data_IF_382869015830
#
_entry.id   IF_382869015830
#
_cell.length_a   1.000
_cell.length_b   1.000
_cell.length_c   1.000
_cell.angle_alpha   90.00
_cell.angle_beta   90.00
_cell.angle_gamma   90.00
#
_symmetry.space_group_name_H-M   'P 1'
#
loop_
_entity.id
_entity.type
_entity.pdbx_description
1 polymer ?
#
# COMPACT_ATOMS: atom_id res chain seq x y z
N UNK A 1 -24.25 -25.18 -6.77
CA UNK A 1 -23.33 -25.50 -6.90
C UNK A 1 -22.57 -25.03 -5.80
N UNK A 2 -22.21 -25.74 -5.25
CA UNK A 2 -21.41 -25.51 -3.86
C UNK A 2 -19.82 -25.45 -3.96
N UNK A 3 -19.08 -24.43 -3.18
CA UNK A 3 -17.50 -24.50 -3.32
C UNK A 3 -17.34 -24.95 -2.37
N UNK A 4 -16.40 -25.98 -2.10
CA UNK A 4 -15.60 -26.40 -1.68
C UNK A 4 -14.84 -25.64 -0.59
N UNK A 5 -14.42 -25.57 1.07
CA UNK A 5 -13.43 -24.65 1.60
C UNK A 5 -12.12 -25.25 1.17
N UNK A 6 -10.74 -23.98 0.83
CA UNK A 6 -9.93 -24.14 0.27
C UNK A 6 -9.40 -24.86 1.97
N UNK A 7 -8.96 -25.91 2.11
CA UNK A 7 -9.00 -26.93 3.27
C UNK A 7 -7.32 -26.53 2.75
N UNK A 8 -6.19 -25.63 2.90
CA UNK A 8 -4.86 -25.94 3.62
C UNK A 8 -3.97 -26.81 4.03
N UNK A 9 -4.46 -28.36 3.78
CA UNK A 9 -3.86 -29.30 4.62
C UNK A 9 -2.21 -29.60 4.00
N UNK A 10 -1.13 -29.31 4.93
CA UNK A 10 -0.15 -29.87 4.58
C UNK A 10 -0.38 -31.65 4.08
N UNK A 11 0.24 -32.23 3.95
CA UNK A 11 0.33 -33.49 3.68
C UNK A 11 0.38 -34.24 5.19
N UNK A 12 -0.31 -35.05 5.42
CA UNK A 12 -0.24 -35.58 6.84
C UNK A 12 0.64 -36.81 6.58
N UNK A 13 1.48 -36.89 5.28
CA UNK A 13 2.44 -38.00 5.15
C UNK A 13 3.58 -37.36 5.31
N UNK A 14 3.95 -36.15 5.79
CA UNK A 14 5.23 -35.89 6.54
C UNK A 14 5.22 -35.72 7.75
N UNK A 15 4.62 -36.80 8.84
CA UNK A 15 5.02 -36.52 9.69
C UNK A 15 4.47 -38.25 10.28
N UNK A 16 5.09 -39.00 11.53
CA UNK A 16 5.42 -40.01 11.61
C UNK A 16 3.90 -40.18 12.47
N UNK A 17 3.36 -41.84 12.63
CA UNK A 17 2.44 -42.40 12.88
C UNK A 17 1.89 -41.49 14.11
N UNK A 18 2.95 -41.46 15.26
CA UNK A 18 2.55 -41.36 16.63
C UNK A 18 2.51 -39.80 16.85
N UNK A 19 2.05 -38.77 15.92
CA UNK A 19 2.04 -37.21 15.95
C UNK A 19 0.73 -36.94 14.83
N UNK A 20 0.79 -37.71 14.05
CA UNK A 20 -0.58 -37.29 13.21
C UNK A 20 -1.80 -37.09 13.67
N UNK A 21 -2.38 -37.70 14.61
CA UNK A 21 -3.83 -37.56 15.20
C UNK A 21 -3.09 -36.31 16.33
N UNK A 22 -2.38 -35.60 16.92
CA UNK A 22 -2.60 -34.59 17.65
C UNK A 22 -2.00 -33.14 16.62
N UNK A 23 -1.23 -33.40 15.62
CA UNK A 23 -1.82 -32.67 14.41
C UNK A 23 -3.19 -32.08 14.03
N UNK A 24 -3.90 -33.38 13.61
CA UNK A 24 -5.00 -33.25 13.10
C UNK A 24 -6.42 -32.85 13.98
N UNK A 25 -6.16 -33.05 15.56
CA UNK A 25 -7.12 -32.04 16.40
C UNK A 25 -6.73 -31.11 16.42
N UNK A 26 -5.40 -30.38 16.26
CA UNK A 26 -5.12 -28.94 16.49
C UNK A 26 -5.73 -28.50 14.87
N UNK A 27 -5.29 -29.08 13.67
CA UNK A 27 -6.00 -28.26 12.04
C UNK A 27 -7.01 -27.94 12.47
N UNK A 28 -8.05 -29.24 12.75
CA UNK A 28 -9.52 -29.30 13.13
C UNK A 28 -10.29 -28.18 14.34
N UNK A 29 -9.37 -28.07 15.31
CA UNK A 29 -9.33 -27.11 16.03
C UNK A 29 -9.70 -25.65 15.57
N UNK A 30 -8.30 -25.74 15.06
CA UNK A 30 -8.17 -24.15 13.78
C UNK A 30 -8.89 -24.04 13.22
N UNK A 31 -10.01 -25.35 12.59
CA UNK A 31 -10.13 -25.00 11.34
C UNK A 31 -11.78 -24.23 12.10
N UNK A 32 -12.48 -25.08 13.21
CA UNK A 32 -13.48 -24.46 13.75
C UNK A 32 -13.32 -23.49 14.50
N UNK A 33 -12.23 -22.67 14.77
CA UNK A 33 -12.28 -21.32 14.98
C UNK A 33 -11.97 -20.49 14.50
N UNK A 34 -11.71 -20.78 13.05
CA UNK A 34 -11.09 -19.79 11.86
C UNK A 34 -9.97 -19.03 11.88
N UNK A 35 -9.28 -19.71 12.25
CA UNK A 35 -7.78 -19.67 12.69
C UNK A 35 -6.46 -20.43 11.62
N UNK A 36 -5.26 -19.97 11.35
CA UNK A 36 -4.36 -20.93 10.49
C UNK A 36 -3.76 -21.63 11.05
N UNK A 37 -3.68 -23.01 10.81
CA UNK A 37 -3.09 -24.07 11.24
C UNK A 37 -1.28 -23.93 10.81
N UNK A 38 -1.48 -23.50 9.58
CA UNK A 38 0.15 -23.56 9.31
C UNK A 38 0.32 -22.21 8.18
N UNK A 39 0.95 -21.71 8.33
CA UNK A 39 1.85 -21.41 10.05
C UNK A 39 1.08 -20.65 10.73
N UNK A 40 1.02 -21.70 11.98
CA UNK A 40 -0.06 -20.97 12.91
C UNK A 40 1.05 -19.68 14.15
N UNK A 41 0.22 -18.31 14.23
CA UNK A 41 1.02 -17.98 15.55
C UNK A 41 1.15 -18.23 16.87
N UNK A 42 2.32 -17.99 17.51
CA UNK A 42 2.70 -18.75 18.81
C UNK A 42 1.70 -18.69 19.85
N UNK A 43 0.51 -17.39 19.57
CA UNK A 43 -0.44 -17.70 20.55
C UNK A 43 -2.23 -17.82 20.48
N UNK A 44 -2.00 -19.09 19.03
CA UNK A 44 -2.67 -19.87 18.52
C UNK A 44 -2.32 -20.78 19.51
N UNK A 45 -1.08 -21.52 19.59
CA UNK A 45 -1.05 -22.62 20.59
C UNK A 45 -1.26 -22.76 22.00
N UNK A 46 -1.30 -21.35 22.23
CA UNK A 46 -1.88 -20.97 23.80
C UNK A 46 -2.91 -20.88 23.88
N UNK A 47 -3.80 -20.48 23.20
CA UNK A 47 -4.77 -20.59 23.14
C UNK A 47 -5.55 -22.50 22.67
N UNK A 48 -5.46 -23.11 22.25
CA UNK A 48 -5.46 -24.45 21.88
C UNK A 48 -5.05 -25.59 23.40
N UNK A 49 -3.83 -24.94 23.80
CA UNK A 49 -3.43 -25.96 24.89
C UNK A 49 -4.34 -25.47 26.13
N UNK A 50 -4.90 -24.39 26.31
CA UNK A 50 -5.92 -23.56 27.40
C UNK A 50 -7.30 -23.99 27.03
N UNK A 51 -7.75 -24.52 26.53
CA UNK A 51 -8.76 -24.76 25.28
C UNK A 51 -9.04 -26.61 25.73
N UNK A 52 -7.91 -27.07 25.87
CA UNK A 52 -7.34 -28.17 26.13
C UNK A 52 -6.89 -28.81 27.10
N UNK A 53 -7.14 -28.78 28.36
CA UNK A 53 -7.05 -29.21 29.31
C UNK A 53 -6.26 -30.72 29.34
N UNK A 54 -5.00 -30.56 30.08
CA UNK A 54 -4.66 -32.22 29.79
C UNK A 54 -3.43 -32.11 30.75
N UNK A 55 -3.14 -32.99 30.99
CA UNK A 55 -1.97 -33.64 31.62
C UNK A 55 -0.65 -33.22 30.61
N UNK A 56 0.63 -32.76 31.69
CA UNK A 56 1.54 -31.66 30.80
C UNK A 56 2.32 -32.79 30.03
N UNK A 57 2.84 -33.95 30.19
CA UNK A 57 2.90 -34.91 28.69
C UNK A 57 2.24 -35.02 28.00
N UNK A 58 0.85 -34.71 28.29
CA UNK A 58 0.27 -34.50 27.19
C UNK A 58 0.15 -33.73 26.15
N UNK A 59 0.42 -32.44 26.97
CA UNK A 59 0.53 -30.87 26.22
C UNK A 59 2.61 -30.98 25.52
N UNK A 60 3.15 -31.41 26.23
CA UNK A 60 4.65 -31.33 25.35
C UNK A 60 4.65 -32.15 24.38
N UNK A 61 3.45 -33.54 24.00
CA UNK A 61 3.06 -34.08 22.90
C UNK A 61 2.61 -33.69 21.82
N UNK A 62 1.97 -32.60 22.34
CA UNK A 62 1.11 -32.10 21.07
C UNK A 62 2.32 -30.98 20.65
N UNK A 63 2.23 -29.90 21.56
CA UNK A 63 3.76 -29.03 20.89
C UNK A 63 4.09 -29.32 19.95
N UNK A 64 4.93 -30.73 20.37
CA UNK A 64 6.03 -31.41 19.88
C UNK A 64 5.47 -32.02 18.13
N UNK A 65 4.30 -32.20 18.46
CA UNK A 65 3.42 -32.59 17.36
C UNK A 65 3.39 -31.37 16.23
N UNK A 66 3.27 -30.32 16.48
CA UNK A 66 2.95 -28.88 15.73
C UNK A 66 4.21 -27.91 15.67
N UNK A 67 4.83 -28.40 16.27
CA UNK A 67 6.35 -27.76 15.79
C UNK A 67 6.88 -28.90 14.86
N UNK A 68 6.64 -30.03 14.86
CA UNK A 68 7.42 -31.05 14.10
C UNK A 68 7.19 -31.04 12.53
N UNK A 69 5.68 -30.75 12.18
CA UNK A 69 4.73 -29.95 11.24
C UNK A 69 5.37 -28.85 10.66
N UNK A 70 5.50 -27.62 11.74
CA UNK A 70 5.90 -26.21 11.23
C UNK A 70 7.52 -26.54 10.50
N UNK A 71 7.71 -27.15 10.87
CA UNK A 71 9.92 -27.16 10.93
C UNK A 71 9.97 -28.14 9.56
N UNK A 72 9.10 -29.08 9.29
CA UNK A 72 8.97 -29.74 8.05
C UNK A 72 8.63 -29.24 6.88
N UNK A 73 7.30 -28.28 7.41
CA UNK A 73 7.02 -27.12 6.12
C UNK A 73 8.00 -26.18 6.41
N UNK A 74 9.04 -25.78 6.62
CA UNK A 74 9.81 -25.06 6.53
C UNK A 74 9.86 -23.50 7.07
N UNK A 75 8.75 -23.79 8.47
CA UNK A 75 8.15 -22.74 9.08
C UNK A 75 8.67 -22.47 10.41
N UNK A 76 8.89 -21.43 11.05
CA UNK A 76 9.79 -21.76 12.38
C UNK A 76 8.76 -22.25 13.48
N UNK A 77 9.71 -23.09 14.25
CA UNK A 77 8.47 -23.76 15.23
C UNK A 77 7.25 -22.98 16.48
N UNK A 78 6.46 -22.44 16.19
CA UNK A 78 5.23 -21.48 16.84
C UNK A 78 5.57 -22.11 18.17
N UNK A 79 5.63 -23.31 19.20
CA UNK A 79 5.05 -23.80 20.28
C UNK A 79 6.61 -23.56 21.41
N UNK A 80 7.25 -22.54 20.87
CA UNK A 80 8.65 -22.75 21.54
C UNK A 80 8.95 -21.36 22.82
N UNK A 81 8.96 -21.79 23.64
CA UNK A 81 8.90 -20.72 24.87
C UNK A 81 9.45 -19.70 24.30
N UNK A 82 10.72 -19.24 23.94
CA UNK A 82 11.42 -18.35 23.00
C UNK A 82 10.37 -17.35 22.02
N UNK A 83 9.70 -18.44 20.99
CA UNK A 83 8.72 -17.58 20.23
C UNK A 83 7.25 -17.29 20.76
N UNK A 84 6.91 -17.58 21.85
CA UNK A 84 5.75 -17.52 22.95
C UNK A 84 6.30 -16.00 23.81
N UNK A 85 7.90 -15.96 24.47
CA UNK A 85 7.95 -14.76 24.55
C UNK A 85 8.13 -14.16 23.76
N UNK A 86 8.74 -14.04 22.75
CA UNK A 86 9.54 -12.91 21.85
C UNK A 86 7.64 -12.14 21.02
N UNK A 87 6.62 -13.22 21.36
CA UNK A 87 5.15 -12.72 20.52
C UNK A 87 4.77 -11.73 21.86
N UNK A 88 4.95 -11.99 23.07
CA UNK A 88 4.45 -11.35 24.05
C UNK A 88 5.63 -10.07 24.47
N UNK A 89 6.68 -10.25 24.10
CA UNK A 89 7.70 -9.37 24.31
C UNK A 89 7.27 -7.68 23.47
N UNK A 90 7.33 -8.25 22.03
CA UNK A 90 6.76 -7.58 20.86
C UNK A 90 5.02 -6.70 21.37
N UNK A 91 4.43 -7.40 22.19
CA UNK A 91 3.35 -6.74 22.19
C UNK A 91 3.64 -6.08 23.69
N UNK A 92 4.07 -5.81 24.34
CA UNK A 92 4.73 -5.40 25.98
C UNK A 92 5.99 -4.42 25.49
N UNK A 93 7.04 -4.52 24.51
CA UNK A 93 7.49 -3.26 24.27
C UNK A 93 6.88 -2.22 23.87
N UNK A 94 7.22 -1.24 24.87
CA UNK A 94 6.98 0.06 24.30
C UNK A 94 7.39 0.07 22.83
N UNK A 95 6.13 0.87 22.18
CA UNK A 95 6.75 1.39 20.92
C UNK A 95 7.57 2.92 21.08
N UNK A 96 8.78 2.62 20.45
CA UNK A 96 9.51 3.78 20.27
C UNK A 96 8.16 4.87 20.30
N UNK A 97 8.40 5.86 20.88
CA UNK A 97 7.93 7.37 20.29
C UNK A 97 8.41 7.73 19.04
N UNK A 98 7.32 7.57 18.02
CA UNK A 98 7.97 8.36 17.43
C UNK A 98 7.26 9.66 16.81
N UNK A 99 6.41 9.86 17.35
CA UNK A 99 5.73 11.03 17.27
C UNK A 99 6.26 12.29 16.34
N UNK A 100 7.19 12.61 17.14
CA UNK A 100 8.40 13.78 17.49
C UNK A 100 8.63 13.59 15.88
N UNK A 101 9.49 12.73 15.42
CA UNK A 101 10.08 12.04 14.26
C UNK A 101 9.09 12.54 12.78
N UNK A 102 7.84 11.69 13.38
CA UNK A 102 6.64 11.52 12.00
C UNK A 102 6.18 13.04 11.82
N UNK A 103 6.17 13.93 12.91
CA UNK A 103 5.69 15.41 13.01
C UNK A 103 6.79 16.26 11.92
N UNK A 104 7.58 15.71 12.39
CA UNK A 104 9.11 16.92 11.48
C UNK A 104 9.18 16.22 10.03
N UNK A 105 8.78 15.06 9.70
CA UNK A 105 8.45 14.08 8.34
C UNK A 105 7.34 14.56 7.94
N UNK A 106 6.02 14.95 8.32
CA UNK A 106 4.62 15.33 8.01
C UNK A 106 4.76 16.87 7.66
N UNK A 107 5.61 18.09 7.88
CA UNK A 107 5.87 19.04 7.83
C UNK A 107 7.14 19.30 6.29
N UNK A 108 7.41 18.28 6.35
CA UNK A 108 8.03 18.31 5.08
C UNK A 108 7.57 17.42 3.66
N UNK A 109 5.95 17.26 3.79
CA UNK A 109 5.91 16.61 2.92
C UNK A 109 4.59 17.19 1.80
N UNK A 110 5.30 17.17 0.75
CA UNK A 110 4.44 17.45 -0.61
C UNK A 110 3.02 17.71 -0.27
N UNK A 111 2.28 19.09 0.09
CA UNK A 111 1.00 19.33 0.03
C UNK A 111 0.20 19.42 -1.43
N UNK A 112 0.72 19.98 -2.27
CA UNK A 112 0.48 20.40 -3.81
C UNK A 112 1.38 19.39 -4.69
N UNK A 113 1.31 19.81 -5.90
CA UNK A 113 2.13 19.39 -7.04
C UNK A 113 1.52 17.70 -7.65
N UNK A 114 1.67 17.47 -8.64
CA UNK A 114 1.34 16.38 -9.26
C UNK A 114 2.35 15.11 -9.81
N UNK A 115 2.83 13.69 -9.28
CA UNK A 115 1.54 13.24 -8.37
C UNK A 115 2.25 13.44 -6.66
N UNK A 116 3.34 14.24 -6.57
CA UNK A 116 3.60 14.73 -4.77
C UNK A 116 2.85 14.75 -3.91
N UNK A 117 1.94 15.88 -3.98
CA UNK A 117 0.61 16.45 -3.46
C UNK A 117 -0.09 14.71 -3.00
N UNK A 118 -0.50 14.40 -4.16
CA UNK A 118 -0.98 13.19 -3.31
C UNK A 118 -0.42 12.09 -2.82
N UNK A 119 0.47 11.76 -2.97
CA UNK A 119 1.29 10.87 -1.67
C UNK A 119 1.79 11.49 -0.96
N UNK A 120 2.08 12.73 -0.46
CA UNK A 120 2.91 13.27 0.72
C UNK A 120 1.00 13.83 1.61
N UNK A 121 -0.13 13.95 0.84
CA UNK A 121 -0.92 13.75 1.81
C UNK A 121 -1.61 12.27 2.02
N UNK A 122 -1.29 11.36 1.54
CA UNK A 122 -1.64 9.94 2.19
C UNK A 122 -0.28 9.54 3.46
N UNK A 123 0.86 10.22 2.94
CA UNK A 123 1.72 9.65 3.82
C UNK A 123 1.41 10.53 5.09
N UNK A 124 0.90 11.72 4.78
CA UNK A 124 1.01 12.23 6.38
C UNK A 124 -0.15 11.64 7.13
N UNK A 125 -1.46 11.32 6.23
CA UNK A 125 -2.20 10.38 7.08
C UNK A 125 -1.23 8.98 7.79
N UNK A 126 -0.56 8.51 6.68
CA UNK A 126 -0.48 6.95 7.04
C UNK A 126 0.41 7.35 8.46
N UNK A 127 1.69 8.39 8.18
CA UNK A 127 2.30 8.82 9.52
C UNK A 127 1.87 9.38 10.76
N UNK A 128 0.37 9.79 10.56
CA UNK A 128 -0.63 10.29 11.50
C UNK A 128 -0.57 8.43 12.35
N UNK A 129 -1.64 8.36 11.45
CA UNK A 129 -2.37 6.95 12.31
C UNK A 129 -1.51 5.86 12.82
N UNK A 130 -0.36 5.95 12.23
CA UNK A 130 1.64 4.87 12.95
C UNK A 130 1.47 5.17 14.21
N UNK A 131 1.90 6.61 13.99
CA UNK A 131 2.82 7.27 15.20
C UNK A 131 2.16 7.87 16.00
N UNK A 132 1.09 8.45 15.88
CA UNK A 132 0.21 9.52 16.72
C UNK A 132 -0.69 8.87 17.81
N UNK A 133 -1.57 8.04 16.24
CA UNK A 133 -2.58 7.05 16.68
C UNK A 133 -2.46 5.48 17.20
N UNK A 134 -1.18 5.36 16.99
CA UNK A 134 -0.54 3.97 17.59
C UNK A 134 -1.10 2.92 16.51
N UNK A 135 -2.16 3.18 15.64
CA UNK A 135 -2.39 2.09 15.05
C UNK A 135 -1.12 0.93 13.99
N UNK A 136 -1.40 -0.66 13.97
CA UNK A 136 -0.64 -1.35 13.41
C UNK A 136 -0.98 -1.22 11.98
N UNK A 137 0.14 -1.25 11.05
CA UNK A 137 0.18 -1.54 9.99
C UNK A 137 -0.62 -2.45 9.16
N UNK A 138 -1.13 -3.26 9.85
CA UNK A 138 -2.37 -4.57 9.36
C UNK A 138 -3.62 -3.95 9.96
N UNK A 139 -3.84 -3.05 11.22
CA UNK A 139 -4.98 -2.22 11.44
C UNK A 139 -5.34 -0.98 10.04
N UNK A 140 -4.48 -0.11 9.83
CA UNK A 140 -4.10 0.89 8.94
C UNK A 140 -4.56 0.14 7.67
N UNK A 141 -4.30 -0.82 7.15
CA UNK A 141 -4.39 -1.33 6.17
C UNK A 141 -6.24 -1.80 5.64
N UNK A 142 -6.40 -2.20 7.19
CA UNK A 142 -7.91 -2.56 7.18
C UNK A 142 -8.67 -1.58 6.88
N UNK A 143 -8.84 -0.66 7.68
CA UNK A 143 -9.41 0.21 7.69
C UNK A 143 -10.20 0.92 6.33
N UNK A 144 -11.38 1.20 6.38
CA UNK A 144 -12.24 1.73 5.32
C UNK A 144 -12.69 3.48 5.16
N UNK A 145 -13.24 3.30 4.39
CA UNK A 145 -13.61 5.26 4.67
C UNK A 145 -14.40 5.17 5.48
N UNK A 146 -15.38 4.35 5.55
CA UNK A 146 -16.77 4.44 6.62
C UNK A 146 -16.09 4.40 7.92
N UNK A 147 -15.09 4.01 8.26
CA UNK A 147 -14.16 3.40 9.42
C UNK A 147 -14.27 4.69 10.17
N UNK A 148 -13.82 5.90 9.35
CA UNK A 148 -13.63 7.34 10.11
C UNK A 148 -14.79 8.30 10.08
N UNK A 149 -15.39 8.65 10.90
CA UNK A 149 -16.20 9.77 10.79
C UNK A 149 -16.00 11.12 11.36
N UNK A 150 -16.51 12.22 11.00
CA UNK A 150 -15.69 13.31 11.26
C UNK A 150 -17.28 14.44 11.44
N UNK A 151 -17.42 15.13 12.79
CA UNK A 151 -18.84 15.68 12.82
C UNK A 151 -19.06 17.34 13.07
N UNK A 152 -17.58 17.81 12.43
CA UNK A 152 -16.77 19.16 12.32
C UNK A 152 -16.31 19.45 13.32
N UNK A 153 -15.97 18.83 14.62
CA UNK A 153 -14.92 19.53 15.12
C UNK A 153 -14.53 18.32 15.58
N UNK A 154 -14.98 16.84 15.67
CA UNK A 154 -14.21 15.39 16.32
C UNK A 154 -14.08 14.46 15.30
N UNK A 155 -13.21 13.64 15.03
CA UNK A 155 -12.73 12.56 14.29
C UNK A 155 -12.34 11.40 15.15
N UNK A 156 -13.25 10.50 14.78
CA UNK A 156 -13.84 9.41 15.48
C UNK A 156 -13.06 8.12 14.60
N UNK A 157 -12.36 6.92 15.35
CA UNK A 157 -12.22 5.63 14.63
C UNK A 157 -12.99 5.07 15.90
N UNK A 158 -14.65 4.39 15.75
CA UNK A 158 -15.21 3.85 16.78
C UNK A 158 -14.60 2.31 16.81
N UNK A 159 -13.97 1.34 15.74
CA UNK A 159 -13.14 0.24 15.85
C UNK A 159 -11.80 -0.12 16.50
N UNK A 160 -11.21 0.96 16.75
CA UNK A 160 -10.16 1.50 17.62
C UNK A 160 -10.45 2.25 18.83
N UNK A 161 -11.89 2.84 18.96
CA UNK A 161 -11.80 3.49 20.60
C UNK A 161 -11.34 4.93 20.34
N UNK A 162 -10.48 5.74 18.84
CA UNK A 162 -10.13 6.43 18.98
C UNK A 162 -10.88 7.86 18.97
N UNK A 163 -11.13 8.99 19.68
CA UNK A 163 -11.55 10.29 19.34
C UNK A 163 -11.02 10.85 19.76
N UNK A 164 -10.76 12.07 18.57
CA UNK A 164 -9.29 13.40 18.61
C UNK A 164 -10.57 14.58 18.62
N UNK A 165 -10.41 15.65 19.24
CA UNK A 165 -11.01 17.07 18.56
C UNK A 165 -9.88 17.42 17.77
N UNK A 166 -10.63 18.35 17.11
CA UNK A 166 -9.50 19.23 16.10
C UNK A 166 -8.95 20.38 17.14
N UNK A 167 -7.84 20.93 17.18
CA UNK A 167 -6.77 20.83 17.73
C UNK A 167 -6.45 22.96 16.86
N UNK A 168 -6.92 23.89 17.43
CA UNK A 168 -6.64 25.28 16.76
C UNK A 168 -5.31 25.78 16.77
N UNK A 169 -4.66 25.42 17.95
CA UNK A 169 -3.05 25.86 17.99
C UNK A 169 -2.35 24.95 17.83
N UNK A 170 -2.65 23.96 16.87
CA UNK A 170 -1.96 22.78 16.76
C UNK A 170 -1.48 23.27 15.07
N UNK A 171 -0.36 23.03 14.48
CA UNK A 171 -0.25 23.53 13.13
C UNK A 171 -1.16 22.78 12.31
N UNK A 172 -1.62 23.43 11.43
CA UNK A 172 -2.30 22.29 10.21
C UNK A 172 -1.77 21.21 9.54
N UNK A 173 -0.48 21.05 9.44
CA UNK A 173 0.25 20.55 9.08
C UNK A 173 0.16 19.24 9.40
N UNK A 174 0.10 19.12 11.03
CA UNK A 174 0.35 17.74 12.23
C UNK A 174 -0.47 17.54 12.72
N UNK A 175 -1.71 18.37 12.58
CA UNK A 175 -3.09 17.97 13.58
C UNK A 175 -4.12 16.75 12.68
N UNK A 176 -3.95 15.75 13.58
CA UNK A 176 -4.60 14.61 12.84
C UNK A 176 -6.35 14.67 12.09
N UNK A 177 -6.88 16.27 12.87
CA UNK A 177 -8.25 15.93 12.08
C UNK A 177 -7.97 16.78 10.49
N UNK A 178 -7.07 18.02 10.94
CA UNK A 178 -6.95 18.54 9.51
C UNK A 178 -6.13 17.75 8.58
N UNK A 179 -5.31 16.84 8.89
CA UNK A 179 -4.72 16.04 7.62
C UNK A 179 -5.67 14.79 7.63
N UNK A 180 -6.24 14.51 8.11
CA UNK A 180 -7.94 13.50 7.54
C UNK A 180 -8.19 14.37 6.33
N UNK A 181 -9.03 15.71 7.27
CA UNK A 181 -9.91 15.95 6.42
C UNK A 181 -9.11 16.51 4.83
N UNK A 182 -8.05 16.61 4.50
CA UNK A 182 -7.07 16.82 3.53
C UNK A 182 -6.84 15.73 2.82
N UNK A 183 -7.00 14.65 3.41
CA UNK A 183 -6.87 12.68 2.67
C UNK A 183 -8.43 12.75 2.02
N UNK A 184 -9.36 12.79 2.93
CA UNK A 184 -10.89 12.67 2.83
C UNK A 184 -11.18 13.87 1.89
N UNK A 185 -10.73 14.74 1.45
CA UNK A 185 -11.54 15.38 0.58
C UNK A 185 -10.79 15.04 -0.56
N UNK A 186 -9.68 14.95 -0.92
CA UNK A 186 -9.18 14.10 -2.21
C UNK A 186 -9.92 12.89 -2.58
N UNK A 187 -9.95 12.28 -1.61
CA UNK A 187 -10.44 11.23 -2.22
C UNK A 187 -11.79 11.17 -2.50
N UNK A 188 -13.28 12.38 -2.10
CA UNK A 188 -14.24 12.64 -2.01
C UNK A 188 -14.22 13.42 -3.19
N UNK A 189 -12.98 14.01 -3.95
CA UNK A 189 -13.23 14.77 -5.26
C UNK A 189 -12.68 13.71 -6.40
N UNK A 190 -11.45 12.83 -5.83
CA UNK A 190 -11.90 11.17 -6.99
C UNK A 190 -13.62 10.43 -7.18
N UNK A 191 -13.90 10.53 -6.26
CA UNK A 191 -15.39 9.97 -6.66
C UNK A 191 -16.09 10.55 -7.18
N UNK A 192 -16.13 11.43 -7.58
CA UNK A 192 -16.79 12.53 -8.48
C UNK A 192 -16.35 12.69 -9.74
N UNK A 193 -14.80 12.82 -9.72
CA UNK A 193 -14.03 13.14 -11.27
C UNK A 193 -12.86 12.20 -11.15
N UNK A 194 -13.27 10.15 -11.00
CA UNK A 194 -11.83 9.29 -11.62
C UNK A 194 -10.84 9.73 -12.33
N UNK A 195 -11.03 10.60 -13.29
CA UNK A 195 -9.53 11.20 -13.74
C UNK A 195 -8.25 11.54 -13.08
N UNK A 196 -7.49 10.91 -13.26
CA UNK A 196 -6.52 11.70 -12.39
C UNK A 196 -6.29 12.88 -13.25
N UNK A 197 -6.38 13.58 -14.48
CA UNK A 197 -6.03 14.72 -14.83
C UNK A 197 -6.59 15.67 -14.31
N UNK A 198 -7.79 15.85 -14.06
CA UNK A 198 -8.08 16.77 -13.02
C UNK A 198 -7.71 16.80 -11.36
N UNK A 199 -7.54 15.45 -10.93
CA UNK A 199 -6.85 15.80 -10.02
C UNK A 199 -5.65 16.17 -9.72
N UNK A 200 -4.59 15.64 -11.13
CA UNK A 200 -3.12 16.05 -10.98
C UNK A 200 -3.27 18.01 -11.00
N UNK A 201 -3.88 18.43 -12.21
CA UNK A 201 -4.61 19.69 -12.67
C UNK A 201 -4.81 20.97 -11.15
N UNK A 202 -5.46 19.90 -10.24
CA UNK A 202 -6.38 20.50 -8.77
C UNK A 202 -5.21 20.40 -7.53
N UNK A 203 -4.56 19.53 -7.62
CA UNK A 203 -3.21 19.91 -7.02
C UNK A 203 -2.21 20.48 -7.66
N UNK A 204 -1.61 20.89 -8.43
CA UNK A 204 -0.61 21.85 -9.18
C UNK A 204 -1.44 22.83 -9.07
N UNK A 205 -2.24 22.97 -9.25
CA UNK A 205 -2.61 24.86 -8.80
C UNK A 205 -3.49 25.15 -7.60
N UNK A 206 -3.59 23.95 -6.19
CA UNK A 206 -3.73 24.13 -4.97
C UNK A 206 -2.42 24.94 -4.92
N UNK A 207 -3.01 25.70 -3.27
CA UNK A 207 -2.49 26.25 -2.68
C UNK A 207 -1.32 25.26 -1.47
N UNK A 208 -0.79 26.04 -1.42
CA UNK A 208 0.50 25.09 -0.46
C UNK A 208 0.12 24.90 1.19
N UNK A 209 -0.11 23.91 1.78
CA UNK A 209 -0.30 24.23 2.97
C UNK A 209 0.20 24.63 4.08
N UNK A 210 0.43 26.11 4.74
CA UNK A 210 1.84 26.09 6.07
C UNK A 210 0.86 25.88 6.58
N UNK A 211 2.12 26.48 8.05
CA UNK A 211 1.45 26.29 9.34
C UNK A 211 0.64 27.55 9.29
N UNK A 212 0.51 28.58 8.61
CA UNK A 212 -0.70 29.59 8.94
C UNK A 212 -2.14 29.19 8.19
N UNK A 213 -2.08 27.99 7.30
CA UNK A 213 -3.28 27.59 6.37
C UNK A 213 -4.48 27.31 7.22
N UNK A 214 -5.70 27.63 7.40
CA UNK A 214 -6.44 27.54 8.73
C UNK A 214 -7.27 26.34 8.13
N UNK A 215 -7.98 25.49 8.74
CA UNK A 215 -8.09 23.91 8.50
C UNK A 215 -9.66 24.51 8.08
N UNK A 216 -10.06 24.32 7.29
CA UNK A 216 -11.58 24.08 6.46
C UNK A 216 -12.44 22.99 7.34
N UNK A 217 -12.89 23.01 8.45
CA UNK A 217 -13.84 21.96 9.23
C UNK A 217 -15.31 21.79 8.35
N UNK A 218 -15.55 21.58 7.29
CA UNK A 218 -16.89 22.13 6.45
C UNK A 218 -17.34 20.35 6.51
N UNK A 219 -18.27 19.71 6.77
CA UNK A 219 -18.27 18.52 7.02
C UNK A 219 -18.25 17.60 5.42
N UNK A 220 -17.80 16.36 5.58
CA UNK A 220 -17.08 16.04 4.42
C UNK A 220 -18.26 15.06 3.61
N UNK A 221 -18.49 15.50 2.18
CA UNK A 221 -19.48 14.79 1.41
C UNK A 221 -19.57 13.43 1.81
N UNK A 222 -21.42 12.54 1.66
CA UNK A 222 -21.53 11.55 1.46
C UNK A 222 -20.52 10.55 0.85
N UNK A 223 -20.00 9.58 1.44
CA UNK A 223 -19.19 8.84 0.66
C UNK A 223 -19.63 7.38 -0.31
N UNK A 224 -19.27 7.76 -1.39
CA UNK A 224 -19.90 7.37 -2.54
C UNK A 224 -19.42 5.62 -3.09
N UNK A 225 -17.78 5.54 -2.65
CA UNK A 225 -17.43 4.22 -2.59
C UNK A 225 -16.50 4.01 -1.17
N UNK A 226 -17.23 3.30 -0.78
CA UNK A 226 -16.86 2.44 0.37
C UNK A 226 -15.82 1.91 0.85
N UNK A 227 -14.67 2.07 -0.11
CA UNK A 227 -12.88 1.69 -0.53
C UNK A 227 -12.46 1.78 0.75
N UNK A 228 -10.93 1.10 0.75
CA UNK A 228 -9.62 1.70 1.78
C UNK A 228 -9.51 2.81 2.24
N UNK A 229 -9.72 3.23 3.24
CA UNK A 229 -8.73 4.59 3.58
C UNK A 229 -7.80 5.25 2.89
N UNK A 230 -6.78 3.91 2.69
CA UNK A 230 -5.49 3.99 2.03
C UNK A 230 -5.20 3.30 0.96
N UNK A 231 -5.92 3.46 -0.30
CA UNK A 231 -5.93 2.93 -1.21
C UNK A 231 -4.09 2.69 -2.05
N UNK A 232 -3.45 1.79 -2.04
CA UNK A 232 -2.50 1.37 -3.28
C UNK A 232 -2.75 2.31 -4.52
N UNK A 233 -1.70 3.31 -4.64
CA UNK A 233 -1.45 3.96 -6.26
C UNK A 233 -0.19 3.24 -6.89
N UNK A 234 0.07 3.17 -8.53
CA UNK A 234 1.06 3.05 -9.42
C UNK A 234 1.57 4.26 -9.16
N UNK A 235 2.68 3.96 -9.44
CA UNK A 235 3.73 5.06 -9.38
C UNK A 235 3.90 6.57 -10.15
N UNK A 236 2.12 7.10 -10.81
CA UNK A 236 1.57 8.11 -11.49
C UNK A 236 0.50 8.65 -11.19
N UNK A 237 -0.01 7.63 -9.77
CA UNK A 237 -1.16 7.82 -8.87
C UNK A 237 -2.33 7.55 -9.37
N UNK A 238 -2.39 6.77 -10.08
CA UNK A 238 -3.58 5.43 -10.31
C UNK A 238 -4.13 4.54 -9.21
N UNK A 239 -4.98 4.68 -8.40
CA UNK A 239 -5.11 3.95 -7.17
C UNK A 239 -5.92 2.68 -7.96
N UNK A 240 -5.45 1.46 -7.32
CA UNK A 240 -5.69 0.20 -7.99
C UNK A 240 -7.29 0.17 -6.71
N UNK A 241 -8.19 -0.17 -7.89
CA UNK A 241 -9.29 -0.06 -7.20
C UNK A 241 -9.85 -1.56 -6.91
N UNK A 242 -8.73 -2.05 -6.26
CA UNK A 242 -8.85 -3.51 -5.37
C UNK A 242 -9.80 -2.92 -4.32
N UNK A 243 -10.86 -3.60 -3.54
CA UNK A 243 -11.04 -3.86 -2.33
C UNK A 243 -10.03 -3.76 -0.80
N UNK A 244 -8.85 -4.43 -1.06
CA UNK A 244 -7.72 -4.09 -0.25
C UNK A 244 -7.04 -2.69 0.12
N UNK A 245 -7.08 -2.10 1.20
CA UNK A 245 -6.21 -1.14 1.39
C UNK A 245 -4.65 -1.43 1.07
N UNK A 246 -3.39 -0.88 1.41
CA UNK A 246 -2.48 -0.57 1.92
C UNK A 246 -2.06 -2.16 2.57
N UNK A 247 -1.01 -2.98 2.13
CA UNK A 247 -0.94 -4.41 2.84
C UNK A 247 -0.16 -3.41 3.67
N UNK A 248 0.60 -4.75 5.08
CA UNK A 248 1.24 -4.53 6.13
C UNK A 248 2.56 -4.58 5.40
N UNK A 249 2.86 -5.13 4.55
CA UNK A 249 4.44 -4.72 3.94
C UNK A 249 4.52 -3.62 2.77
N UNK A 250 3.58 -2.51 2.67
CA UNK A 250 4.06 -1.42 1.91
C UNK A 250 3.64 -0.06 2.78
N UNK A 251 2.86 -0.60 3.87
CA UNK A 251 2.80 0.49 4.88
C UNK A 251 4.20 0.50 5.45
N UNK A 252 4.75 -0.67 6.19
CA UNK A 252 5.98 -0.56 6.84
C UNK A 252 7.52 -0.13 6.11
N UNK A 253 7.22 -0.49 4.87
CA UNK A 253 8.15 0.43 3.51
C UNK A 253 7.87 1.42 3.81
N UNK A 254 6.63 2.60 3.50
CA UNK A 254 6.56 3.41 3.46
C UNK A 254 7.40 4.51 4.61
N UNK A 255 6.62 3.87 6.36
CA UNK A 255 7.18 4.18 7.27
C UNK A 255 8.62 3.96 7.22
N UNK A 256 9.24 3.11 7.49
CA UNK A 256 10.19 3.35 7.57
C UNK A 256 11.18 4.09 6.40
N UNK A 257 10.63 4.47 5.50
CA UNK A 257 11.73 5.29 4.18
C UNK A 257 11.65 6.74 5.22
N UNK A 258 10.17 7.21 5.42
CA UNK A 258 10.24 8.43 5.86
C UNK A 258 11.02 8.76 7.34
N UNK A 259 10.65 7.66 8.54
CA UNK A 259 11.07 7.74 9.25
C UNK A 259 12.78 7.55 9.38
N UNK A 260 13.27 6.88 8.69
CA UNK A 260 14.64 6.59 8.45
C UNK A 260 15.83 7.56 7.41
N UNK A 261 14.80 8.63 6.91
CA UNK A 261 15.38 9.75 5.73
C UNK A 261 15.68 8.81 4.85
N UNK A 262 15.45 7.94 4.25
CA UNK A 262 15.83 7.20 3.32
C UNK A 262 15.35 8.32 2.04
N UNK A 263 15.90 8.17 0.88
CA UNK A 263 15.76 9.38 -0.55
C UNK A 263 14.19 8.76 -0.78
N UNK A 264 13.15 9.31 -0.83
CA UNK A 264 12.06 8.65 -1.64
C UNK A 264 12.93 9.88 -3.32
N UNK A 265 13.60 9.69 -4.22
CA UNK A 265 13.88 10.20 -5.43
C UNK A 265 12.54 9.93 -6.16
N UNK A 266 11.32 10.47 -5.58
CA UNK A 266 10.31 10.88 -6.89
C UNK A 266 10.28 12.35 -7.06
N UNK A 267 11.52 12.23 -7.86
CA UNK A 267 11.53 13.31 -8.61
C UNK A 267 9.98 14.02 -8.92
N UNK A 268 9.54 15.30 -8.07
CA UNK A 268 8.63 16.28 -8.61
C UNK A 268 8.77 16.62 -10.31
N UNK A 269 8.59 15.65 -10.88
CA UNK A 269 8.18 15.70 -12.55
C UNK A 269 6.74 16.63 -12.43
N UNK A 270 6.92 17.99 -12.80
CA UNK A 270 6.08 18.54 -13.40
C UNK A 270 5.55 18.36 -14.72
N UNK A 271 4.34 17.79 -14.61
CA UNK A 271 4.02 17.09 -15.64
C UNK A 271 3.13 18.12 -16.05
N UNK A 272 3.79 18.65 -17.40
CA UNK A 272 2.98 19.66 -17.79
C UNK A 272 1.82 19.15 -18.69
N UNK A 273 0.35 19.70 -17.76
CA UNK A 273 -0.89 19.38 -18.20
C UNK A 273 -0.81 20.51 -19.39
N UNK A 274 -0.60 19.91 -20.93
CA UNK A 274 -1.08 20.77 -21.85
C UNK A 274 -1.91 21.42 -22.01
N UNK A 275 -1.56 22.97 -21.59
CA UNK A 275 -2.64 24.01 -21.78
C UNK A 275 -2.48 24.28 -23.48
N UNK A 276 -3.36 24.43 -24.26
CA UNK A 276 -3.82 24.98 -24.98
C UNK A 276 -3.61 24.67 -26.67
N UNK A 277 -3.86 23.16 -26.78
CA UNK A 277 -3.69 22.97 -28.22
C UNK A 277 -4.26 21.38 -28.77
N UNK A 278 -4.30 20.78 -27.51
CA UNK A 278 -4.80 19.48 -27.28
C UNK A 278 -5.89 19.36 -27.63
N UNK A 279 -7.00 20.30 -26.68
CA UNK A 279 -8.39 20.60 -27.16
C UNK A 279 -9.15 20.88 -28.63
N UNK A 280 -7.93 21.86 -28.86
CA UNK A 280 -8.20 22.36 -30.26
C UNK A 280 -7.99 21.52 -31.23
N UNK A 281 -7.06 21.09 -31.20
CA UNK A 281 -6.80 19.65 -31.98
C UNK A 281 -7.49 18.47 -31.84
N UNK A 282 -8.08 18.59 -30.66
CA UNK A 282 -9.14 17.31 -30.76
C UNK A 282 -10.65 17.88 -31.55
N UNK A 283 -10.68 18.82 -31.40
CA UNK A 283 -11.90 20.16 -32.00
C UNK A 283 -11.86 19.83 -33.30
N UNK A 284 -10.54 20.20 -33.71
CA UNK A 284 -9.95 20.07 -35.31
C UNK A 284 -10.33 18.74 -36.02
N UNK A 285 -9.64 17.34 -35.25
CA UNK A 285 -10.09 16.56 -35.54
C UNK A 285 -11.51 15.63 -35.63
N UNK A 286 -12.41 16.45 -34.62
CA UNK A 286 -13.50 16.28 -34.29
C UNK A 286 -14.19 16.87 -35.56
N UNK A 287 -13.94 17.96 -35.79
CA UNK A 287 -14.53 18.68 -37.11
C UNK A 287 -14.17 18.76 -37.93
N UNK A 288 -13.23 17.95 -38.76
CA UNK A 288 -12.75 17.25 -39.56
C UNK A 288 -13.34 15.99 -40.32
N UNK A 289 -14.09 15.45 -38.30
CA UNK A 289 -14.78 13.83 -38.93
C UNK A 289 -16.60 14.75 -39.00
N UNK A 290 -16.75 15.68 -38.73
CA UNK A 290 -17.94 16.01 -38.70
C UNK A 290 -18.23 17.06 -39.89
N UNK A 291 -16.87 17.43 -40.72
CA UNK A 291 -17.01 18.10 -41.85
C UNK A 291 -17.10 17.33 -43.01
N UNK A 292 -16.90 16.16 -42.72
CA UNK A 292 -17.46 14.85 -43.90
C UNK A 292 -18.57 14.68 -43.72
N UNK A 293 -19.22 15.14 -44.45
CA UNK A 293 -20.84 15.27 -44.59
C UNK A 293 -21.21 13.33 -45.25
N UNK A 294 -20.59 12.53 -44.99
CA UNK A 294 -20.79 10.91 -45.36
C UNK A 294 -21.15 10.79 -43.75
N UNK A 295 -22.30 11.03 -43.40
CA UNK A 295 -23.29 10.70 -42.14
C UNK A 295 -24.31 9.75 -43.21
N UNK A 296 -23.66 8.59 -44.01
CA UNK A 296 -24.56 7.32 -44.25
C UNK A 296 -24.75 7.02 -42.59
N UNK A 297 -25.28 6.10 -42.15
CA UNK A 297 -25.60 4.89 -41.03
C UNK A 297 -24.68 4.17 -41.34
N UNK A 298 -23.70 4.42 -40.01
CA UNK A 298 -22.39 3.43 -40.02
C UNK A 298 -23.82 1.72 -39.58
N UNK A 299 -23.94 1.18 -41.14
CA UNK A 299 -24.34 -0.25 -40.95
C UNK A 299 -23.60 -0.79 -39.83
N UNK A 300 -24.11 -1.11 -38.91
CA UNK A 300 -23.23 -2.39 -38.17
C UNK A 300 -23.18 -3.27 -38.52
N UNK A 301 -22.55 -3.95 -38.90
CA UNK A 301 -22.20 -5.51 -39.78
C UNK A 301 -23.14 -6.48 -39.11
N UNK A 302 -24.31 -6.63 -39.40
CA UNK A 302 -24.54 -8.01 -38.33
C UNK A 302 -23.79 -9.33 -38.41
N UNK A 303 -22.88 -9.36 -37.48
CA UNK A 303 -21.95 -10.46 -37.08
C UNK A 303 -22.57 -11.33 -36.61
N UNK A 304 -22.85 -12.83 -37.33
CA UNK A 304 -23.20 -13.53 -36.49
C UNK A 304 -22.22 -14.24 -35.65
N UNK A 305 -22.89 -15.11 -34.30
CA UNK A 305 -22.17 -15.33 -32.95
C UNK A 305 -21.14 -16.02 -33.59
N UNK A 306 -20.66 -16.76 -34.32
CA UNK A 306 -20.10 -17.43 -35.44
C UNK A 306 -18.42 -16.08 -35.59
N UNK A 307 -18.71 -15.28 -36.13
CA UNK A 307 -17.91 -14.01 -36.73
C UNK A 307 -17.26 -13.26 -35.59
N UNK A 308 -18.46 -13.29 -34.68
CA UNK A 308 -18.03 -12.73 -33.51
C UNK A 308 -17.07 -13.56 -32.46
N UNK A 309 -17.53 -14.89 -32.33
CA UNK A 309 -16.22 -15.19 -31.98
C UNK A 309 -14.47 -14.94 -32.49
N UNK A 310 -14.76 -15.75 -33.63
CA UNK A 310 -13.68 -15.53 -34.56
C UNK A 310 -13.24 -14.21 -34.51
N UNK A 311 -13.75 -12.87 -34.45
CA UNK A 311 -12.45 -11.61 -34.23
C UNK A 311 -12.20 -11.65 -32.49
N UNK A 312 -12.66 -11.61 -31.57
CA UNK A 312 -12.57 -12.07 -30.47
C UNK A 312 -11.52 -12.69 -29.80
N UNK A 313 -11.61 -14.32 -30.68
CA UNK A 313 -10.18 -15.23 -30.87
C UNK A 313 -9.26 -14.61 -30.99
N UNK A 314 -9.08 -13.87 -32.61
CA UNK A 314 -8.39 -12.96 -32.84
C UNK A 314 -7.96 -11.58 -32.43
N UNK A 315 -8.42 -11.21 -31.83
CA UNK A 315 -8.17 -9.99 -30.43
C UNK A 315 -7.84 -10.51 -29.65
N UNK A 316 -7.79 -11.53 -28.91
CA UNK A 316 -7.11 -12.23 -27.75
C UNK A 316 -5.77 -12.93 -28.43
N UNK A 317 -5.17 -13.33 -29.45
CA UNK A 317 -4.27 -13.89 -30.16
C UNK A 317 -3.40 -12.38 -30.15
N UNK A 318 -3.94 -11.71 -30.94
CA UNK A 318 -3.50 -10.19 -31.03
C UNK A 318 -2.98 -9.73 -29.58
N UNK A 319 -3.63 -9.56 -28.71
CA UNK A 319 -3.39 -9.40 -27.01
C UNK A 319 -2.02 -10.03 -26.58
N UNK A 320 -2.39 -11.01 -27.26
CA UNK A 320 -1.07 -12.50 -26.25
C UNK A 320 0.12 -11.98 -27.00
N UNK A 321 0.06 -11.55 -28.49
CA UNK A 321 1.35 -11.37 -29.36
C UNK A 321 1.73 -9.99 -28.93
N UNK A 322 1.19 -9.51 -28.42
CA UNK A 322 1.40 -7.73 -28.17
C UNK A 322 2.15 -8.39 -26.19
N UNK A 323 2.02 -9.03 -25.58
CA UNK A 323 1.92 -9.74 -24.15
C UNK A 323 3.50 -10.12 -23.94
N UNK A 324 3.85 -10.69 -25.73
CA UNK A 324 4.67 -11.69 -25.64
C UNK A 324 5.79 -10.83 -26.35
N UNK A 325 5.41 -9.99 -26.37
CA UNK A 325 6.49 -8.97 -27.02
C UNK A 325 6.87 -7.76 -26.09
N UNK A 326 5.87 -7.54 -25.22
CA UNK A 326 6.31 -6.56 -24.28
C UNK A 326 7.29 -7.47 -23.40
N UNK A 327 7.14 -8.65 -23.30
CA UNK A 327 8.03 -9.48 -22.24
C UNK A 327 9.16 -9.44 -22.92
N UNK A 328 9.78 -9.51 -23.94
CA UNK A 328 11.03 -9.32 -24.10
C UNK A 328 11.65 -7.96 -24.30
N UNK A 329 10.91 -7.38 -23.63
CA UNK A 329 11.18 -5.64 -23.47
C UNK A 329 12.29 -6.00 -21.59
N UNK A 330 11.66 -6.85 -20.96
CA UNK A 330 12.21 -6.74 -19.65
C UNK A 330 13.78 -7.09 -19.96
N UNK A 331 14.60 -7.97 -20.47
CA UNK A 331 15.86 -8.14 -20.97
C UNK A 331 16.72 -7.03 -21.00
N UNK A 332 15.39 -6.19 -22.11
CA UNK A 332 16.05 -4.59 -22.66
C UNK A 332 15.90 -3.76 -21.03
N UNK A 333 15.12 -3.75 -20.08
CA UNK A 333 14.99 -3.13 -19.10
C UNK A 333 16.12 -3.53 -18.04
N UNK A 334 16.90 -4.60 -17.99
CA UNK A 334 17.43 -5.40 -17.18
C UNK A 334 18.99 -4.51 -17.91
N UNK A 335 19.29 -4.70 -19.08
CA UNK A 335 20.84 -3.68 -19.62
C UNK A 335 20.79 -2.42 -19.37
N UNK A 336 19.13 -1.74 -19.41
CA UNK A 336 19.26 -0.40 -18.85
C UNK A 336 19.65 0.18 -17.78
N UNK A 337 19.23 -1.07 -16.26
CA UNK A 337 19.32 -1.00 -15.01
C UNK A 337 20.73 -0.88 -14.99
N UNK A 338 21.46 -1.94 -15.67
CA UNK A 338 22.58 -2.25 -15.43
C UNK A 338 23.97 -1.12 -16.32
N UNK A 339 23.58 -0.67 -16.86
CA UNK A 339 24.29 0.73 -17.50
C UNK A 339 23.67 1.66 -16.77
N UNK A 340 22.95 2.16 -16.02
CA UNK A 340 22.80 2.96 -15.39
C UNK A 340 23.93 2.92 -14.17
N UNK A 341 23.41 1.40 -13.17
CA UNK A 341 24.60 1.22 -12.32
C UNK A 341 25.88 1.66 -12.64
N UNK A 342 26.28 1.31 -13.84
CA UNK A 342 27.76 1.06 -14.47
C UNK A 342 28.22 2.97 -14.47
N UNK A 343 27.07 4.02 -14.75
CA UNK A 343 27.14 5.70 -15.24
C UNK A 343 27.35 5.82 -13.67
N UNK A 344 26.64 5.44 -12.75
CA UNK A 344 26.55 5.72 -11.38
C UNK A 344 27.92 5.19 -10.27
N UNK A 345 28.40 4.49 -10.87
CA UNK A 345 29.66 3.82 -10.36
C UNK A 345 30.78 4.49 -10.89
N UNK A 346 30.82 5.62 -12.32
CA UNK A 346 31.69 6.19 -12.61
C UNK A 346 31.81 7.73 -12.47
N UNK A 347 30.70 7.87 -11.80
CA UNK A 347 30.50 9.62 -11.65
C UNK A 347 30.84 9.29 -10.03
N UNK A 348 30.59 8.51 -9.21
CA UNK A 348 30.53 8.00 -8.01
C UNK A 348 33.02 7.77 -7.64
N UNK A 349 33.33 7.55 -8.87
CA UNK A 349 34.67 7.39 -8.36
C UNK A 349 35.39 8.30 -8.97
N UNK A 350 34.68 9.81 -9.85
CA UNK A 350 34.96 10.94 -10.39
C UNK A 350 34.91 12.17 -9.00
N UNK A 351 33.87 11.71 -7.96
CA UNK A 351 33.80 12.59 -6.82
C UNK A 351 35.17 12.09 -5.90
N UNK A 352 34.92 11.08 -5.77
CA UNK A 352 36.22 10.12 -4.76
C UNK A 352 37.58 10.69 -5.03
N UNK A 353 37.95 11.19 -6.52
CA UNK A 353 39.27 11.76 -7.09
C UNK A 353 39.24 12.71 -6.55
N UNK A 354 38.27 13.69 -6.66
CA UNK A 354 38.19 15.05 -6.31
C UNK A 354 37.94 15.34 -5.37
N UNK A 355 37.71 14.72 -4.35
CA UNK A 355 37.67 14.78 -2.82
C UNK A 355 39.23 14.24 -2.30
N UNK A 356 39.78 13.63 -3.20
CA UNK A 356 41.52 13.24 -2.98
C UNK A 356 42.49 14.46 -3.50
N UNK A 357 41.93 14.99 -4.40
CA UNK A 357 42.55 16.28 -5.26
C UNK A 357 42.57 17.19 -3.92
N UNK A 358 41.57 17.74 -3.53
CA UNK A 358 41.57 18.73 -2.57
C UNK A 358 42.00 18.48 -1.04
N UNK A 359 42.58 17.30 -0.85
CA UNK A 359 42.91 17.25 0.40
C UNK A 359 44.61 16.90 0.21
N UNK A 360 44.79 16.90 -0.81
CA UNK A 360 46.49 16.95 -1.39
C UNK A 360 47.27 18.21 -1.59
N UNK A 361 46.30 19.62 -1.23
CA UNK A 361 46.66 21.00 -1.58
C UNK A 361 46.63 21.84 -0.34
N UNK A 362 47.63 21.33 0.28
CA UNK A 362 47.83 21.80 1.76
C UNK A 362 48.70 22.82 1.78
N UNK A 363 49.50 23.89 2.02
CA UNK A 363 51.09 24.46 1.97
C UNK A 363 52.13 24.34 2.85
N UNK A 364 52.99 24.43 2.19
CA UNK A 364 53.90 24.06 2.98
C UNK A 364 54.18 25.31 3.94
N UNK A 365 54.87 24.36 6.01
CA UNK A 365 54.75 25.05 6.62
C UNK A 365 56.20 26.61 6.36
N UNK A 366 56.30 27.52 6.86
CA UNK A 366 57.32 28.69 7.25
C UNK A 366 58.68 28.28 6.69
#
# INVERSE_FOLDING_TARGET
MSFPPRVNTAPAAAIGARYRYDWELFADWCTAVDLSALPADPLTIAMYLDEHTAATSTHRRRVTAINTVHHRSGYPKPGTAHALRERLTRRTRPRPDLRAAADDVIRRLPTTGWPGGLFGRRDALLLTLACRLQLSPTQIGRLKRSDVTFDGHTLRIPSHGITIDHDPDESPRTDPVAVYLRWARLQAFTDRTPSNRWLGESLTTATPVTDDTSTGLQLLPAIRHNGPLLPSFDKWGHANMGQAGLSRRATTRILTAHLTGAPHARTQRQVKFFDDGWADAVEDVVEAISDSDDTAPVEQPELSADEIAVRYEAGLAARRGTAEAMADLTTTFEDLDDRTDELLARIQGIFDTLDESADSSEPPPA
#
